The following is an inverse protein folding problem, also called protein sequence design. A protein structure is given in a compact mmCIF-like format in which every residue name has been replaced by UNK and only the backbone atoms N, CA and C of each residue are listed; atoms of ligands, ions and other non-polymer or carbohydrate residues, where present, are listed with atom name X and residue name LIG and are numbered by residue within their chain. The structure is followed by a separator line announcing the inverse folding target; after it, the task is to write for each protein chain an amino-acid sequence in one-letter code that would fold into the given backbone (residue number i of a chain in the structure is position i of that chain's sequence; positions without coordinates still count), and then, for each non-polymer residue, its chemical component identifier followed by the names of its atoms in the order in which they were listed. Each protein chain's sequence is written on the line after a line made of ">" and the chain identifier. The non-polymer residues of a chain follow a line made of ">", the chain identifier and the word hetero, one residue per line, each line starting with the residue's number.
data_IF_957451702764
#
_entry.id   IF_957451702764
#
_cell.length_a   1.000
_cell.length_b   1.000
_cell.length_c   1.000
_cell.angle_alpha   90.00
_cell.angle_beta   90.00
_cell.angle_gamma   90.00
#
_symmetry.space_group_name_H-M   'P 1'
#
loop_
_entity.id
_entity.type
_entity.pdbx_description
1 polymer ?
#
# COMPACT_ATOMS: atom_id res chain seq x y z
N UNK A 1 -0.51 -2.38 -16.34
CA UNK A 1 0.40 -2.21 -17.38
C UNK A 1 1.69 -2.24 -17.14
N UNK A 2 2.54 -3.56 -17.90
CA UNK A 2 3.61 -3.64 -17.37
C UNK A 2 4.46 -2.93 -17.86
N UNK A 3 5.41 -2.60 -16.79
CA UNK A 3 6.47 -1.23 -17.60
C UNK A 3 7.61 -2.04 -18.64
N UNK A 4 7.25 -1.34 -19.82
CA UNK A 4 8.15 -2.39 -20.40
C UNK A 4 9.70 -1.87 -20.29
N UNK A 5 10.03 -1.08 -19.87
CA UNK A 5 11.25 0.06 -19.61
C UNK A 5 12.13 -0.67 -18.49
N UNK A 6 11.44 -1.76 -17.05
CA UNK A 6 12.11 -2.43 -16.73
C UNK A 6 12.69 -3.59 -17.18
N UNK A 7 12.16 -4.53 -17.64
CA UNK A 7 11.97 -5.81 -18.80
C UNK A 7 13.76 -4.90 -19.42
N UNK A 8 14.25 -4.30 -19.67
CA UNK A 8 15.51 -4.11 -20.38
C UNK A 8 16.60 -3.79 -19.37
N UNK A 9 16.39 -4.21 -18.41
CA UNK A 9 17.45 -3.43 -16.77
C UNK A 9 18.26 -4.86 -16.70
N UNK A 10 19.29 -5.02 -16.70
CA UNK A 10 20.15 -6.13 -15.75
C UNK A 10 19.52 -5.88 -14.14
N UNK A 11 19.41 -7.04 -13.26
CA UNK A 11 19.08 -7.05 -11.86
C UNK A 11 20.00 -6.44 -11.21
N UNK A 12 20.73 -6.05 -11.25
CA UNK A 12 21.80 -5.24 -10.54
C UNK A 12 21.33 -3.91 -10.73
N UNK A 13 20.85 -3.38 -11.70
CA UNK A 13 20.48 -1.79 -12.14
C UNK A 13 18.67 -1.91 -11.96
N UNK A 14 18.20 -2.85 -11.13
CA UNK A 14 17.00 -2.77 -10.80
C UNK A 14 16.19 -0.78 -10.30
N UNK A 15 15.29 -0.73 -10.80
CA UNK A 15 14.88 0.21 -10.23
C UNK A 15 13.33 -0.08 -9.41
N UNK A 16 13.00 0.16 -8.31
CA UNK A 16 11.70 -0.13 -7.77
C UNK A 16 10.29 0.64 -7.76
N UNK A 17 9.45 0.13 -7.25
CA UNK A 17 8.08 0.62 -7.15
C UNK A 17 7.89 0.42 -6.03
N UNK A 18 6.63 1.47 -5.97
CA UNK A 18 5.79 1.29 -4.55
C UNK A 18 4.33 1.27 -5.16
N UNK A 19 3.36 0.22 -5.31
CA UNK A 19 2.27 0.02 -5.13
C UNK A 19 1.00 0.62 -4.61
N UNK A 20 0.01 0.86 -5.14
CA UNK A 20 -1.45 1.30 -4.49
C UNK A 20 -2.23 0.99 -4.82
N UNK A 21 -3.54 1.09 -3.56
CA UNK A 21 -5.14 0.17 -3.18
C UNK A 21 -4.58 -1.53 -2.58
N UNK A 22 -4.01 -1.85 -3.43
CA UNK A 22 -3.93 -3.46 -3.13
C UNK A 22 -2.25 -4.33 -3.21
N UNK A 23 -2.22 -5.14 -2.86
CA UNK A 23 -0.86 -5.79 -3.06
C UNK A 23 -0.82 -6.10 -3.88
N UNK A 24 0.16 -5.83 -4.81
CA UNK A 24 0.64 -5.50 -6.15
C UNK A 24 1.53 -6.49 -6.66
N UNK A 25 2.02 -7.26 -5.63
CA UNK A 25 3.95 -8.05 -5.69
C UNK A 25 3.50 -9.27 -7.13
N UNK A 26 2.45 -9.77 -7.38
CA UNK A 26 1.78 -10.53 -8.26
C UNK A 26 2.38 -9.45 -9.71
N UNK A 27 1.81 -8.33 -9.63
CA UNK A 27 2.00 -7.56 -11.33
C UNK A 27 3.39 -7.04 -11.33
N UNK A 28 4.14 -7.29 -9.97
CA UNK A 28 5.79 -6.74 -10.25
C UNK A 28 6.42 -7.77 -10.80
N UNK A 29 6.07 -9.03 -10.89
CA UNK A 29 7.10 -10.27 -11.19
C UNK A 29 7.14 -9.73 -13.11
N UNK A 30 8.68 -10.00 -13.39
CA UNK A 30 8.90 -9.62 -14.84
C UNK A 30 10.41 -10.64 -15.26
N UNK A 31 10.76 -11.21 -16.19
CA UNK A 31 12.18 -11.68 -16.47
C UNK A 31 12.96 -10.35 -16.75
N UNK A 32 14.28 -10.43 -16.50
CA UNK A 32 15.13 -9.12 -16.82
C UNK A 32 16.25 -9.86 -18.16
N UNK A 33 16.93 -9.03 -18.36
CA UNK A 33 17.46 -9.10 -19.78
C UNK A 33 18.59 -10.06 -19.59
N UNK A 34 18.78 -10.37 -18.34
CA UNK A 34 19.88 -12.40 -17.98
C UNK A 34 19.31 -13.29 -17.86
N UNK A 35 17.57 -12.81 -18.47
CA UNK A 35 17.19 -14.57 -18.34
C UNK A 35 16.59 -14.83 -16.88
N UNK A 36 16.30 -14.11 -15.98
CA UNK A 36 16.37 -14.11 -14.92
C UNK A 36 15.30 -13.41 -13.97
N UNK A 37 13.94 -14.85 -13.09
CA UNK A 37 13.00 -13.98 -12.52
C UNK A 37 13.44 -12.82 -11.38
N UNK A 38 12.68 -11.92 -11.47
CA UNK A 38 12.98 -10.37 -10.41
C UNK A 38 11.11 -10.07 -10.58
N UNK A 39 11.47 -9.15 -9.58
CA UNK A 39 9.85 -8.53 -8.50
C UNK A 39 10.36 -6.75 -9.26
N UNK A 40 9.42 -5.85 -9.68
CA UNK A 40 10.03 -4.85 -9.06
C UNK A 40 9.23 -3.97 -8.36
N UNK A 41 7.68 -4.65 -7.31
CA UNK A 41 7.84 -3.67 -6.15
C UNK A 41 8.38 -3.79 -5.14
N UNK A 42 8.63 -2.74 -4.36
CA UNK A 42 9.07 -2.71 -2.99
C UNK A 42 8.08 -3.18 -1.87
N UNK A 43 7.18 -2.24 -2.22
CA UNK A 43 5.90 -2.66 -1.00
C UNK A 43 4.47 -1.96 -1.96
N UNK A 44 3.57 -2.02 -1.62
CA UNK A 44 2.19 -1.83 -1.44
C UNK A 44 1.19 -0.53 -0.36
N UNK A 45 1.13 0.18 -0.46
CA UNK A 45 0.11 1.21 0.09
C UNK A 45 -0.55 0.57 -0.26
N UNK A 46 -1.96 0.14 1.01
CA UNK A 46 -3.12 -0.67 1.28
C UNK A 46 -4.10 0.41 1.16
N UNK A 47 -5.00 -0.05 0.73
CA UNK A 47 -6.26 1.16 0.81
C UNK A 47 -7.26 0.68 0.62
N UNK A 48 -8.50 0.61 1.62
CA UNK A 48 -9.80 -0.39 1.84
C UNK A 48 -11.19 0.15 1.09
N UNK A 49 -10.76 1.05 0.16
CA UNK A 49 -12.20 1.48 -0.60
C UNK A 49 -12.94 0.42 -0.53
N UNK A 50 -12.88 -1.25 -0.55
CA UNK A 50 -14.17 -2.03 -0.55
C UNK A 50 -14.62 -1.53 1.02
N UNK A 51 -14.18 -2.11 1.61
CA UNK A 51 -14.59 -2.19 3.54
C UNK A 51 -15.01 -0.80 3.48
N UNK A 52 -14.18 0.24 3.07
CA UNK A 52 -15.02 1.33 3.23
C UNK A 52 -16.36 1.88 2.28
N UNK A 53 -16.51 1.02 1.13
CA UNK A 53 -18.01 0.72 0.67
C UNK A 53 -19.00 -0.24 1.51
N UNK A 54 -18.31 -1.10 1.98
CA UNK A 54 -19.05 -2.54 2.46
C UNK A 54 -19.80 -1.48 3.80
N UNK A 55 -18.82 -1.02 4.79
CA UNK A 55 -19.53 -0.13 5.70
C UNK A 55 -20.64 1.14 5.57
N UNK A 56 -20.24 2.19 4.32
CA UNK A 56 -21.47 2.53 3.92
C UNK A 56 -22.85 1.82 4.01
N UNK A 57 -22.75 1.29 2.81
CA UNK A 57 -23.79 0.22 2.58
C UNK A 57 -24.91 -0.75 3.45
N UNK A 58 -24.03 -0.77 4.46
CA UNK A 58 -24.11 -1.55 6.02
C UNK A 58 -24.87 -0.55 6.93
N UNK A 59 -24.26 0.44 6.75
CA UNK A 59 -24.88 1.57 7.59
C UNK A 59 -26.29 2.19 6.83
N UNK A 60 -26.19 2.32 6.08
CA UNK A 60 -27.28 2.91 4.51
C UNK A 60 -28.60 1.76 5.02
N UNK A 61 -28.47 0.35 4.55
CA UNK A 61 -29.44 -0.55 5.04
C UNK A 61 -29.62 -0.47 6.38
N UNK A 62 -28.88 -0.30 7.82
CA UNK A 62 -29.78 0.19 8.92
C UNK A 62 -30.48 1.46 8.66
N UNK A 63 -30.48 2.12 7.97
CA UNK A 63 -31.10 3.42 7.98
C UNK A 63 -30.02 4.77 8.60
N UNK A 64 -28.68 3.86 8.68
CA UNK A 64 -27.89 4.84 9.48
C UNK A 64 -26.64 5.92 8.82
N UNK A 65 -27.07 6.30 7.36
CA UNK A 65 -26.19 6.65 6.27
C UNK A 65 -25.23 7.71 6.98
N UNK A 66 -24.24 8.20 7.12
CA UNK A 66 -24.00 9.48 7.43
C UNK A 66 -23.67 10.60 6.85
N UNK A 67 -25.17 10.97 6.38
CA UNK A 67 -24.87 12.36 5.42
C UNK A 67 -24.41 13.17 5.79
N UNK A 68 -23.85 13.78 5.26
CA UNK A 68 -23.58 15.67 5.54
C UNK A 68 -22.00 15.15 6.52
N UNK A 69 -21.51 14.20 6.64
CA UNK A 69 -20.44 13.76 7.75
C UNK A 69 -19.32 13.71 6.70
N UNK A 70 -17.84 13.75 6.81
CA UNK A 70 -16.69 12.93 6.57
C UNK A 70 -16.38 11.73 7.86
N UNK A 71 -16.35 10.62 7.21
CA UNK A 71 -15.69 9.50 7.65
C UNK A 71 -14.24 9.17 7.45
N UNK A 72 -13.65 9.38 8.38
CA UNK A 72 -11.91 9.00 8.06
C UNK A 72 -11.40 7.57 8.40
N UNK A 73 -10.94 6.91 7.32
CA UNK A 73 -10.23 5.47 7.76
C UNK A 73 -8.72 5.52 7.33
N UNK A 74 -7.90 5.77 9.07
CA UNK A 74 -7.18 5.87 8.56
C UNK A 74 -6.24 4.91 9.04
N UNK A 75 -5.01 4.35 9.77
CA UNK A 75 -4.36 3.76 10.07
C UNK A 75 -4.64 3.10 11.03
N UNK A 76 -5.03 3.51 12.35
CA UNK A 76 -6.54 2.55 13.47
C UNK A 76 -7.29 2.34 12.85
N UNK A 77 -8.19 2.50 12.16
CA UNK A 77 -9.16 2.03 11.56
C UNK A 77 -8.68 0.40 10.59
N UNK A 78 -7.47 0.26 9.94
CA UNK A 78 -7.09 -0.57 9.17
C UNK A 78 -7.61 -0.08 7.79
N UNK A 79 -7.71 1.62 7.61
CA UNK A 79 -8.51 1.93 6.36
C UNK A 79 -6.97 2.11 5.30
N UNK A 80 -6.25 2.05 5.38
CA UNK A 80 -4.68 2.41 5.13
C UNK A 80 -3.69 1.57 5.88
N UNK A 81 -3.00 0.63 5.28
CA UNK A 81 -1.64 0.01 5.33
C UNK A 81 -0.68 0.04 4.74
N UNK A 82 0.74 -0.65 5.16
CA UNK A 82 1.69 -1.10 3.72
C UNK A 82 2.13 -2.17 4.35
N UNK A 83 2.20 -3.43 2.59
CA UNK A 83 2.50 -4.76 2.46
C UNK A 83 4.02 -4.24 1.86
N UNK A 84 4.59 -4.74 2.68
CA UNK A 84 5.97 -5.12 2.57
C UNK A 84 6.52 -6.36 1.35
N UNK A 85 7.12 -6.26 -0.02
CA UNK A 85 7.22 -6.81 -0.86
C UNK A 85 8.71 -7.30 -0.55
N UNK A 86 9.76 -6.46 -0.57
CA UNK A 86 10.84 -6.68 -0.96
C UNK A 86 11.59 -5.99 -0.21
N UNK A 87 11.31 -4.89 0.79
CA UNK A 87 12.01 -4.25 2.42
C UNK A 87 12.74 -5.31 2.59
N UNK A 88 14.06 -4.53 3.14
CA UNK A 88 15.11 -5.07 4.05
C UNK A 88 14.48 -5.23 5.32
N UNK A 89 15.13 -6.16 6.35
CA UNK A 89 14.46 -6.11 7.95
C UNK A 89 14.82 -4.77 8.75
N UNK A 90 15.58 -3.96 8.05
CA UNK A 90 15.62 -2.75 8.49
C UNK A 90 14.51 -1.79 8.01
N UNK A 91 14.24 -1.72 7.00
CA UNK A 91 13.29 -1.17 6.58
C UNK A 91 11.83 -1.49 6.93
N UNK A 92 11.46 -2.81 7.06
CA UNK A 92 10.11 -3.30 7.66
C UNK A 92 10.30 -2.77 8.84
N UNK A 93 11.29 -2.80 10.02
CA UNK A 93 11.15 -1.95 11.47
C UNK A 93 10.81 -1.02 10.92
N UNK A 94 11.50 0.03 10.20
CA UNK A 94 11.42 1.45 10.26
C UNK A 94 9.76 2.06 9.84
N UNK A 95 9.55 1.14 9.11
CA UNK A 95 7.93 1.47 9.07
C UNK A 95 7.23 0.90 10.20
N UNK A 96 7.38 -0.42 11.01
CA UNK A 96 6.53 -0.69 11.73
C UNK A 96 6.72 0.48 12.82
N UNK A 97 7.88 0.92 13.32
CA UNK A 97 8.11 2.24 14.39
C UNK A 97 7.30 3.39 13.93
N UNK A 98 7.46 3.71 12.95
CA UNK A 98 6.52 4.75 11.99
C UNK A 98 5.20 5.26 12.05
N UNK A 99 5.06 3.01 11.64
CA UNK A 99 3.50 3.19 12.06
C UNK A 99 2.80 3.49 13.10
N UNK A 100 3.63 2.61 14.04
CA UNK A 100 2.95 3.04 15.93
C UNK A 100 3.19 4.38 16.16
N UNK A 101 3.66 5.20 16.04
CA UNK A 101 4.28 6.14 15.96
C UNK A 101 2.75 6.88 15.73
N UNK A 102 2.68 7.01 14.63
CA UNK A 102 1.36 7.59 13.72
C UNK A 102 0.18 7.19 14.58
N UNK A 103 0.12 5.86 14.96
CA UNK A 103 -0.89 5.26 15.85
C UNK A 103 -1.53 5.59 17.18
N UNK A 104 -0.06 5.98 17.79
CA UNK A 104 0.08 6.62 19.44
C UNK A 104 -0.22 8.29 19.30
N UNK A 105 -0.14 8.58 18.07
CA UNK A 105 -0.09 10.74 17.75
C UNK A 105 1.16 10.88 18.43
N UNK A 106 1.67 10.60 18.24
CA UNK A 106 3.37 10.99 18.59
C UNK A 106 3.99 11.92 16.97
N UNK A 107 3.85 11.32 16.35
CA UNK A 107 3.58 11.44 15.16
C UNK A 107 2.10 12.02 14.52
N UNK A 108 2.03 13.37 13.58
CA UNK A 108 1.07 13.78 13.11
C UNK A 108 1.46 13.47 11.54
N UNK A 109 1.04 12.70 10.80
CA UNK A 109 1.08 13.82 8.96
C UNK A 109 0.53 14.70 8.60
N UNK A 110 1.11 15.75 8.17
CA UNK A 110 0.37 16.98 8.00
C UNK A 110 -0.45 16.65 6.54
N UNK A 111 -1.80 17.36 6.74
CA UNK A 111 -2.88 17.34 5.57
C UNK A 111 -2.52 18.50 4.40
N UNK A 112 -2.74 18.51 3.55
CA UNK A 112 -2.41 19.50 2.44
C UNK A 112 -3.22 20.62 2.77
#
# INVERSE_FOLDING_TARGET
>A
MKPKLLMKRKRNKKVWVIGVDRDQAAEGKYTSKDGKKSNFVLASSLKEVGKAVQLISTNTSKKKFPGGKVTTYGLKDKGVDLVPTHLSKEGKKAVDDAKKKIVSGDVKVPEK
#
